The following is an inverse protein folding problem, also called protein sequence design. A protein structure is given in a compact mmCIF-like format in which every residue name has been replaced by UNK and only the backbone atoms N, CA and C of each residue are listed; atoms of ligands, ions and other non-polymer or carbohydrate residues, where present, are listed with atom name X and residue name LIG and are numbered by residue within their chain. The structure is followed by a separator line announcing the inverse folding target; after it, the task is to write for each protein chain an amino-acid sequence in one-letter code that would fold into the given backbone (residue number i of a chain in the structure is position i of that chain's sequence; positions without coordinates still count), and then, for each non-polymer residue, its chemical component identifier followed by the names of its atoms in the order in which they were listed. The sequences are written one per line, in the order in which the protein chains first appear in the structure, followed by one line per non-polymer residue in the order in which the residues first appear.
data_IF_978447864443
#
_entry.id   IF_978447864443
#
_cell.length_a   1.000
_cell.length_b   1.000
_cell.length_c   1.000
_cell.angle_alpha   90.00
_cell.angle_beta   90.00
_cell.angle_gamma   90.00
#
_symmetry.space_group_name_H-M   'P 1'
#
loop_
_entity.id
_entity.type
_entity.pdbx_description
1 polymer ?
#
# COMPACT_ATOMS: atom_id res chain seq x y z
N UNK A 1 6.68 9.31 -22.68
CA UNK A 1 7.55 9.58 -21.20
C UNK A 1 6.42 10.53 -20.51
N UNK A 2 5.38 10.42 -20.54
CA UNK A 2 4.68 10.79 -19.68
C UNK A 2 3.71 9.76 -19.01
N UNK A 3 3.93 8.39 -19.71
CA UNK A 3 3.25 7.05 -18.67
C UNK A 3 4.16 6.83 -17.45
N UNK A 4 5.72 7.11 -17.45
CA UNK A 4 6.76 6.90 -16.28
C UNK A 4 6.43 7.99 -15.19
N UNK A 5 5.83 9.17 -15.42
CA UNK A 5 5.53 10.57 -13.90
C UNK A 5 4.17 9.75 -13.62
N UNK A 6 3.21 9.37 -14.46
CA UNK A 6 1.97 9.13 -13.99
C UNK A 6 1.93 7.47 -13.36
N UNK A 7 2.72 6.55 -13.17
CA UNK A 7 3.27 5.30 -12.72
C UNK A 7 3.89 5.65 -11.62
N UNK A 8 4.97 6.52 -11.28
CA UNK A 8 5.44 7.22 -10.35
C UNK A 8 4.70 8.23 -9.13
N UNK A 9 3.87 8.67 -10.07
CA UNK A 9 3.05 9.20 -8.81
C UNK A 9 1.70 8.29 -8.50
N UNK A 10 1.26 7.42 -9.23
CA UNK A 10 0.45 6.52 -8.38
C UNK A 10 0.93 5.28 -7.30
N UNK A 11 2.70 5.14 -7.93
CA UNK A 11 3.14 4.30 -6.96
C UNK A 11 3.43 5.29 -5.78
N UNK A 12 3.17 6.73 -5.58
CA UNK A 12 3.97 7.50 -4.17
C UNK A 12 2.62 7.53 -3.63
N UNK A 13 1.25 7.36 -3.94
CA UNK A 13 -0.22 7.54 -4.26
C UNK A 13 -0.26 5.80 -2.99
N UNK A 14 0.18 4.85 -3.53
CA UNK A 14 -0.25 3.47 -2.70
C UNK A 14 0.94 3.44 -1.52
N UNK A 15 2.24 3.93 -1.72
CA UNK A 15 3.38 4.12 -0.98
C UNK A 15 2.44 4.73 0.45
N UNK A 16 2.00 5.92 0.36
CA UNK A 16 1.25 6.86 1.25
C UNK A 16 0.14 6.05 1.92
N UNK A 17 -0.34 5.23 0.96
CA UNK A 17 -1.75 4.98 1.92
C UNK A 17 -1.72 3.82 2.56
N UNK A 18 -0.83 2.89 1.96
CA UNK A 18 -0.15 1.59 2.79
C UNK A 18 0.62 2.55 4.43
N UNK A 19 1.65 2.82 4.15
CA UNK A 19 1.78 3.72 5.14
C UNK A 19 0.61 4.38 6.33
N UNK A 20 -0.17 4.71 5.67
CA UNK A 20 -1.13 5.14 6.27
C UNK A 20 -1.77 3.89 7.14
N UNK A 21 -2.19 2.73 6.10
CA UNK A 21 -3.12 1.48 6.40
C UNK A 21 -2.12 0.94 7.92
N UNK A 22 -0.60 1.28 7.64
CA UNK A 22 0.57 0.72 9.02
C UNK A 22 0.00 1.12 10.29
N UNK A 23 0.13 2.71 10.26
CA UNK A 23 -0.31 3.49 11.42
C UNK A 23 -1.64 3.01 11.91
N UNK A 24 -2.97 3.05 11.08
CA UNK A 24 -3.93 2.46 11.58
C UNK A 24 -4.16 0.77 12.14
N UNK A 25 -3.07 0.20 11.29
CA UNK A 25 -3.09 -1.10 12.26
C UNK A 25 -2.24 -0.73 13.41
N UNK A 26 -1.44 -0.57 13.97
CA UNK A 26 -0.75 -0.21 14.89
C UNK A 26 -2.13 0.22 15.79
N UNK A 27 -2.22 1.44 15.55
CA UNK A 27 -2.81 1.93 16.52
C UNK A 27 -4.51 1.14 16.99
N UNK A 28 -5.25 0.67 15.94
CA UNK A 28 -6.30 -0.72 16.33
C UNK A 28 -5.62 -1.64 17.68
N UNK A 29 -4.01 -1.41 17.48
CA UNK A 29 -3.68 -3.32 17.96
C UNK A 29 -3.21 -2.21 19.40
N UNK A 30 -2.66 -1.63 19.79
CA UNK A 30 -2.02 -0.77 20.76
C UNK A 30 -2.95 0.00 21.88
N UNK A 31 -4.27 -0.52 21.30
CA UNK A 31 -5.31 0.28 22.61
C UNK A 31 -5.59 -0.57 23.18
N UNK A 32 -6.36 -0.74 24.74
CA UNK A 32 -6.70 -1.45 25.90
C UNK A 32 -8.34 -1.64 24.91
N UNK A 33 -8.71 -1.25 24.13
CA UNK A 33 -10.01 -1.93 23.54
C UNK A 33 -9.99 -2.84 23.16
N UNK A 34 -11.19 -3.82 23.37
CA UNK A 34 -11.24 -5.43 22.24
C UNK A 34 -11.54 -4.67 20.63
N UNK A 35 -10.03 -5.97 20.48
CA UNK A 35 -9.92 -5.57 18.63
C UNK A 35 -10.98 -6.50 18.28
N UNK A 36 -11.79 -5.53 16.88
CA UNK A 36 -12.71 -5.79 15.91
C UNK A 36 -12.04 -6.84 15.06
N UNK A 37 -11.73 -7.85 14.98
CA UNK A 37 -11.33 -8.80 14.22
C UNK A 37 -11.38 -8.72 12.77
N UNK A 38 -12.64 -7.91 12.55
CA UNK A 38 -13.63 -8.29 11.00
C UNK A 38 -12.71 -7.17 10.26
N UNK A 39 -12.49 -5.66 11.22
CA UNK A 39 -11.90 -4.50 11.29
C UNK A 39 -10.46 -4.85 10.49
N UNK A 40 -9.87 -5.26 11.77
CA UNK A 40 -7.81 -5.92 11.00
C UNK A 40 -8.22 -6.68 10.65
N UNK A 41 -8.96 -7.49 9.65
CA UNK A 41 -8.96 -8.24 8.92
C UNK A 41 -9.32 -7.48 7.19
N UNK A 42 -10.20 -6.23 7.52
CA UNK A 42 -10.20 -5.68 6.24
C UNK A 42 -9.12 -4.47 5.80
N UNK A 43 -8.56 -4.40 6.82
CA UNK A 43 -7.24 -3.82 6.85
C UNK A 43 -5.84 -4.37 6.79
N UNK A 44 -5.97 -5.62 7.45
CA UNK A 44 -4.88 -6.59 6.94
C UNK A 44 -5.07 -6.79 4.94
N UNK A 45 -6.13 -6.80 4.84
CA UNK A 45 -6.63 -7.26 3.20
C UNK A 45 -6.38 -5.79 2.08
N UNK A 46 -6.61 -4.77 2.86
CA UNK A 46 -6.48 -3.75 1.81
C UNK A 46 -4.89 -3.58 1.99
N UNK A 47 -3.93 -3.91 3.04
CA UNK A 47 -2.78 -3.45 2.90
C UNK A 47 -1.75 -4.65 1.93
N UNK A 48 -2.19 -5.89 2.04
CA UNK A 48 -1.54 -6.54 1.34
C UNK A 48 -1.80 -6.53 -0.39
N UNK A 49 -3.24 -5.69 -0.65
CA UNK A 49 -3.54 -5.40 -1.91
C UNK A 49 -2.78 -4.19 -2.54
N UNK A 50 -2.19 -3.12 -1.78
CA UNK A 50 -1.52 -1.71 -1.95
C UNK A 50 0.21 -2.54 -2.09
N UNK A 51 0.30 -3.84 -1.20
CA UNK A 51 1.53 -3.87 -1.16
C UNK A 51 1.79 -4.82 -2.37
N UNK A 52 0.75 -5.54 -3.48
CA UNK A 52 1.08 -5.97 -4.56
C UNK A 52 0.86 -4.88 -5.52
N UNK A 53 0.23 -4.47 -5.58
CA UNK A 53 -0.14 -3.06 -6.53
C UNK A 53 1.68 -2.31 -6.66
N UNK A 54 2.12 -1.52 -5.36
CA UNK A 54 3.06 -1.09 -5.55
C UNK A 54 4.41 -2.05 -6.18
N UNK A 55 4.40 -3.31 -5.72
CA UNK A 55 5.13 -4.40 -6.71
C UNK A 55 5.09 -4.18 -8.10
N UNK A 56 4.15 -4.66 -8.10
CA UNK A 56 3.35 -4.53 -10.08
C UNK A 56 3.84 -3.14 -10.74
N UNK A 57 3.77 -1.82 -10.36
CA UNK A 57 4.15 -0.87 -10.41
C UNK A 57 5.49 -0.10 -10.68
N UNK A 58 6.24 -1.05 -9.06
CA UNK A 58 7.82 -1.30 -9.27
C UNK A 58 8.06 -2.06 -10.61
N UNK A 59 7.98 -3.15 -10.86
CA UNK A 59 8.04 -4.21 -12.05
C UNK A 59 8.19 -3.47 -12.88
N UNK A 60 6.93 -2.63 -12.97
CA UNK A 60 6.36 -1.95 -14.37
C UNK A 60 7.40 -0.97 -14.93
N UNK A 61 7.94 -0.41 -13.75
CA UNK A 61 8.77 0.93 -14.15
C UNK A 61 10.25 0.16 -14.09
N UNK A 62 10.69 -1.04 -13.62
CA UNK A 62 12.62 -1.54 -13.95
C UNK A 62 12.57 -2.02 -15.41
N UNK A 63 11.15 -2.66 -15.15
CA UNK A 63 11.75 -3.16 -16.76
C UNK A 63 11.36 -2.31 -18.08
N UNK A 64 10.85 -0.75 -17.91
CA UNK A 64 11.02 0.19 -18.68
C UNK A 64 11.80 0.74 -18.73
N UNK A 65 12.89 0.65 -17.54
CA UNK A 65 14.49 1.30 -16.94
C UNK A 65 14.93 0.53 -18.30
N UNK A 66 15.05 -0.76 -17.84
CA UNK A 66 16.21 -1.49 -18.55
C UNK A 66 15.71 -2.12 -20.08
N UNK A 67 14.76 -2.39 -20.57
CA UNK A 67 14.50 -1.92 -21.98
C UNK A 67 14.75 -0.84 -23.13
#
# INVERSE_FOLDING_TARGET
MEDQDELKLRLAEYKSEHKALDVLIEHATSGDKPINLLQMQQLKKKKLWLKDMIQKLESALIDDIIA
#
